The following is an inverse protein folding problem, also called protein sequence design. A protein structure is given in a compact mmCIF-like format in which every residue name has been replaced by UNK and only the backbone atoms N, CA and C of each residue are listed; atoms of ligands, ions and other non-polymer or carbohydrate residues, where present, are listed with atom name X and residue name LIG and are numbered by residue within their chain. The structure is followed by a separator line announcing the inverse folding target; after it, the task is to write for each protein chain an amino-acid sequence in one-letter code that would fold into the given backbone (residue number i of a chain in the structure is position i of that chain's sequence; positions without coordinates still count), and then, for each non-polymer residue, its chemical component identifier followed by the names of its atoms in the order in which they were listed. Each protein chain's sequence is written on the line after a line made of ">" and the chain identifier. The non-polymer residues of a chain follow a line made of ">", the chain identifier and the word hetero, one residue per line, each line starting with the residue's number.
data_IF_504690765685
#
_entry.id   IF_504690765685
#
_cell.length_a   1.000
_cell.length_b   1.000
_cell.length_c   1.000
_cell.angle_alpha   90.00
_cell.angle_beta   90.00
_cell.angle_gamma   90.00
#
_symmetry.space_group_name_H-M   'P 1'
#
loop_
_entity.id
_entity.type
_entity.pdbx_description
1 polymer ?
#
# COMPACT_ATOMS: atom_id res chain seq x y z
N UNK A 1 -11.19 -10.09 -24.94
CA UNK A 1 -10.48 -9.69 -23.72
C UNK A 1 -9.35 -8.56 -24.19
N UNK A 2 -9.95 -7.78 -23.47
CA UNK A 2 -9.41 -6.00 -23.44
C UNK A 2 -8.01 -6.15 -23.50
N UNK A 3 -7.31 -5.36 -24.82
CA UNK A 3 -5.64 -5.40 -24.43
C UNK A 3 -5.21 -4.52 -23.77
N UNK A 4 -6.11 -3.67 -23.52
CA UNK A 4 -5.52 -2.63 -22.08
C UNK A 4 -4.60 -3.02 -20.87
N UNK A 5 -4.44 -4.23 -20.46
CA UNK A 5 -3.58 -4.95 -19.53
C UNK A 5 -2.60 -5.76 -20.34
N UNK A 6 -2.41 -5.72 -21.17
CA UNK A 6 -1.57 -6.77 -22.30
C UNK A 6 0.01 -6.88 -21.15
N UNK A 7 0.51 -5.87 -20.72
CA UNK A 7 1.48 -5.30 -20.03
C UNK A 7 2.15 -5.52 -17.96
N UNK A 8 0.71 -5.90 -18.10
CA UNK A 8 0.82 -6.58 -16.35
C UNK A 8 0.62 -8.18 -16.32
N UNK A 9 1.73 -8.50 -15.37
CA UNK A 9 1.44 -9.70 -15.56
C UNK A 9 0.38 -10.92 -14.75
N UNK A 10 0.13 -12.18 -15.11
CA UNK A 10 -1.32 -12.48 -14.80
C UNK A 10 -0.84 -12.82 -13.05
N UNK A 11 -2.02 -12.88 -12.47
CA UNK A 11 -2.37 -12.97 -10.62
C UNK A 11 -1.74 -14.52 -10.33
N UNK A 12 -1.78 -15.21 -11.41
CA UNK A 12 -1.65 -16.89 -10.90
C UNK A 12 -0.07 -17.10 -11.30
N UNK A 13 0.88 -15.96 -12.15
CA UNK A 13 2.24 -16.38 -12.30
C UNK A 13 3.05 -16.47 -11.35
N UNK A 14 3.65 -17.68 -10.87
CA UNK A 14 4.74 -18.09 -9.86
C UNK A 14 5.77 -17.13 -9.62
N UNK A 15 6.21 -16.29 -10.69
CA UNK A 15 7.14 -14.99 -10.61
C UNK A 15 6.52 -13.60 -10.75
N UNK A 16 4.98 -13.49 -10.49
CA UNK A 16 5.10 -12.11 -10.66
C UNK A 16 5.25 -11.15 -9.65
N UNK A 17 5.53 -11.27 -8.17
CA UNK A 17 6.14 -10.33 -7.65
C UNK A 17 7.33 -9.47 -8.66
N UNK A 18 8.34 -10.63 -8.88
CA UNK A 18 9.75 -10.23 -9.90
C UNK A 18 9.23 -9.40 -11.36
N UNK A 19 8.45 -9.74 -11.48
CA UNK A 19 7.45 -9.11 -12.91
C UNK A 19 6.92 -8.18 -12.67
N UNK A 20 6.43 -7.51 -11.50
CA UNK A 20 5.84 -6.01 -10.82
C UNK A 20 7.46 -5.66 -10.38
N UNK A 21 8.37 -6.12 -9.66
CA UNK A 21 9.17 -5.11 -9.37
C UNK A 21 10.34 -4.63 -10.61
N UNK A 22 9.59 -5.57 -12.00
CA UNK A 22 10.21 -4.88 -13.52
C UNK A 22 9.82 -3.52 -13.79
N UNK A 23 8.50 -3.50 -13.33
CA UNK A 23 7.97 -1.92 -13.74
C UNK A 23 8.42 -0.51 -12.75
N UNK A 24 8.45 0.14 -13.67
CA UNK A 24 8.63 1.79 -12.54
C UNK A 24 7.74 1.94 -11.84
N UNK A 25 6.89 1.68 -11.82
CA UNK A 25 5.47 2.16 -10.66
C UNK A 25 5.58 1.14 -9.10
N UNK A 26 6.55 -0.02 -9.60
CA UNK A 26 6.80 -0.91 -8.25
C UNK A 26 8.37 -0.72 -8.18
N UNK A 27 9.01 -0.63 -8.39
CA UNK A 27 10.43 -0.71 -8.76
C UNK A 27 10.98 0.15 -7.45
N UNK A 28 9.87 1.38 -7.33
CA UNK A 28 10.80 2.57 -6.16
C UNK A 28 9.80 2.34 -5.17
N UNK A 29 9.11 1.02 -5.26
CA UNK A 29 8.51 0.76 -3.71
C UNK A 29 9.31 -0.46 -3.48
N UNK A 30 10.19 -1.31 -3.81
CA UNK A 30 10.52 -2.44 -3.48
C UNK A 30 11.37 -2.14 -2.19
N UNK A 31 11.18 -3.05 -1.26
CA UNK A 31 11.25 -3.07 0.11
C UNK A 31 13.09 -2.92 0.38
N UNK A 32 14.08 -2.33 0.44
CA UNK A 32 15.20 -2.64 0.74
C UNK A 32 15.25 -3.29 2.25
N UNK A 33 15.96 -4.74 2.18
CA UNK A 33 16.51 -5.37 3.26
C UNK A 33 16.78 -4.56 4.48
N UNK A 34 16.34 -4.12 5.88
CA UNK A 34 16.94 -3.73 6.74
C UNK A 34 18.37 -4.30 7.72
N UNK A 35 19.54 -4.03 7.48
CA UNK A 35 20.56 -4.53 7.76
C UNK A 35 21.28 -3.38 9.31
N UNK A 36 20.57 -2.67 9.69
CA UNK A 36 21.48 -1.69 10.85
C UNK A 36 21.61 -2.90 12.26
N UNK A 37 22.50 -2.94 12.16
CA UNK A 37 22.73 -3.51 13.92
C UNK A 37 22.94 -2.11 14.98
N UNK A 38 22.38 -2.07 15.63
CA UNK A 38 22.40 -0.83 16.87
C UNK A 38 23.26 -1.74 17.66
N UNK A 39 24.40 -0.73 18.29
CA UNK A 39 24.92 -0.73 19.17
C UNK A 39 24.91 -0.70 20.54
N UNK A 40 24.23 0.95 20.31
CA UNK A 40 23.98 1.35 22.04
C UNK A 40 22.59 1.60 21.41
N UNK A 41 22.03 2.04 22.60
CA UNK A 41 20.63 2.81 22.96
C UNK A 41 20.61 4.47 22.14
N UNK A 42 21.27 5.17 21.68
CA UNK A 42 21.83 5.96 21.53
C UNK A 42 21.35 6.16 20.39
N UNK A 43 22.40 5.14 19.29
CA UNK A 43 22.18 4.88 17.96
C UNK A 43 20.59 4.41 17.82
N UNK A 44 19.58 4.03 18.32
CA UNK A 44 18.31 3.44 18.71
C UNK A 44 17.11 4.94 18.55
N UNK A 45 17.82 5.42 19.32
CA UNK A 45 16.77 6.92 19.73
C UNK A 45 17.31 7.92 18.42
N UNK A 46 18.50 8.26 18.03
CA UNK A 46 18.55 8.62 16.86
C UNK A 46 17.68 8.24 15.53
N UNK A 47 17.82 6.75 15.75
CA UNK A 47 17.30 6.21 14.47
C UNK A 47 15.74 6.93 14.39
N UNK A 48 15.74 6.38 15.70
CA UNK A 48 13.55 6.46 15.95
C UNK A 48 13.85 8.14 15.69
N UNK A 49 14.08 9.04 16.28
CA UNK A 49 13.81 10.30 15.93
C UNK A 49 13.78 11.00 14.90
N UNK A 50 14.95 10.65 14.21
CA UNK A 50 15.15 10.66 12.50
C UNK A 50 13.42 10.13 11.66
N UNK A 51 12.90 9.44 11.94
CA UNK A 51 11.61 8.34 11.16
C UNK A 51 10.55 9.12 11.53
N UNK A 52 10.74 9.59 12.82
CA UNK A 52 9.48 10.43 13.41
C UNK A 52 9.20 11.64 13.42
N UNK A 53 10.50 12.27 12.80
CA UNK A 53 10.72 13.97 13.19
C UNK A 53 10.26 14.42 11.86
N UNK A 54 9.59 13.71 10.61
CA UNK A 54 9.19 14.01 9.07
C UNK A 54 8.14 13.91 8.94
N UNK A 55 7.67 14.58 8.01
CA UNK A 55 6.28 14.94 7.15
C UNK A 55 5.72 13.59 7.33
N UNK A 56 4.63 13.21 7.25
CA UNK A 56 3.67 12.16 6.73
C UNK A 56 3.94 11.60 5.48
N UNK A 57 5.14 10.33 5.51
CA UNK A 57 4.93 9.40 4.26
C UNK A 57 4.31 8.60 4.25
N UNK A 58 3.73 8.15 2.97
CA UNK A 58 3.34 6.52 2.78
C UNK A 58 4.66 5.59 3.04
N UNK A 59 4.53 4.30 3.70
CA UNK A 59 5.42 3.48 3.64
C UNK A 59 5.39 2.56 2.05
N UNK A 60 6.74 2.13 2.53
CA UNK A 60 6.64 1.74 0.62
C UNK A 60 5.93 0.88 0.52
N UNK A 61 5.75 -0.56 1.16
CA UNK A 61 4.85 -0.99 1.03
C UNK A 61 3.00 -0.66 0.65
N UNK A 62 3.17 0.66 1.61
CA UNK A 62 1.66 1.16 1.58
C UNK A 62 1.62 1.52 0.24
N UNK A 63 2.60 2.00 -0.85
CA UNK A 63 2.39 2.97 -1.48
C UNK A 63 2.83 1.63 -3.28
N UNK A 64 3.13 0.74 -2.62
CA UNK A 64 3.33 -0.93 -3.32
C UNK A 64 1.51 -0.86 -3.63
N UNK A 65 0.82 -1.40 -2.14
CA UNK A 65 -0.58 -1.68 -2.51
C UNK A 65 -1.26 -0.67 -3.37
N UNK A 66 -1.07 0.70 -3.17
CA UNK A 66 -1.75 1.18 -3.66
C UNK A 66 -1.55 1.96 -5.14
N UNK A 67 -0.42 1.18 -5.52
CA UNK A 67 -0.28 0.96 -7.15
C UNK A 67 -0.87 -0.23 -7.80
N UNK A 68 -0.86 -1.33 -6.92
CA UNK A 68 -1.22 -2.84 -6.68
C UNK A 68 -2.79 -2.69 -7.26
N UNK A 69 -3.81 -2.57 -6.54
CA UNK A 69 -4.78 -1.82 -6.28
C UNK A 69 -5.42 -0.53 -6.74
N UNK A 70 -5.90 -0.11 -8.14
CA UNK A 70 -6.27 0.82 -8.74
C UNK A 70 -7.06 0.87 -9.99
N UNK A 71 -7.87 1.52 -10.67
CA UNK A 71 -8.71 1.75 -11.31
C UNK A 71 -7.78 1.30 -12.68
N UNK A 72 -6.36 1.58 -12.99
CA UNK A 72 -5.62 0.88 -14.42
C UNK A 72 -4.72 -0.22 -14.13
N UNK A 73 -5.17 -0.82 -13.35
CA UNK A 73 -4.70 -2.07 -13.24
C UNK A 73 -5.53 -3.21 -13.22
N UNK A 74 -5.01 -4.39 -13.42
CA UNK A 74 -6.12 -5.80 -13.86
C UNK A 74 -6.43 -6.11 -12.45
N UNK A 75 -5.97 -5.71 -11.49
CA UNK A 75 -5.64 -6.28 -9.70
C UNK A 75 -6.87 -6.08 -9.28
N UNK A 76 -8.42 -6.82 -9.09
CA UNK A 76 -9.59 -6.22 -8.42
C UNK A 76 -9.88 -6.26 -6.66
N UNK A 77 -8.92 -7.66 -6.47
CA UNK A 77 -8.73 -7.78 -4.93
C UNK A 77 -7.51 -7.89 -3.94
N UNK A 78 -7.19 -7.71 -3.49
CA UNK A 78 -6.50 -7.94 -2.72
C UNK A 78 -6.57 -8.54 -0.58
N UNK A 79 -5.76 -9.70 -0.28
CA UNK A 79 -5.36 -9.56 0.86
C UNK A 79 -4.34 -9.02 1.39
N UNK A 80 -4.76 -8.06 2.66
CA UNK A 80 -3.76 -7.68 3.34
C UNK A 80 -3.47 -8.12 4.53
N UNK A 81 -2.29 -9.05 5.01
CA UNK A 81 -2.15 -9.96 6.37
C UNK A 81 -1.25 -9.39 6.79
N UNK A 82 -1.10 -8.28 7.84
CA UNK A 82 0.15 -7.47 8.69
C UNK A 82 -0.64 -7.34 9.81
N UNK A 83 0.87 -7.41 10.65
CA UNK A 83 0.99 -7.37 11.79
C UNK A 83 0.16 -5.70 12.58
N UNK A 84 0.08 -6.11 13.90
CA UNK A 84 -0.61 -4.73 14.66
C UNK A 84 0.63 -3.68 14.35
N UNK A 85 -0.28 -2.35 14.36
CA UNK A 85 0.32 -1.55 14.30
C UNK A 85 1.65 -1.19 12.71
N UNK A 86 1.18 -1.81 11.74
CA UNK A 86 2.01 -1.83 10.38
C UNK A 86 0.99 -0.95 9.73
N UNK A 87 0.29 0.01 10.01
CA UNK A 87 -0.40 1.01 9.25
C UNK A 87 -1.65 0.42 8.27
N UNK A 88 -1.81 -1.09 8.34
CA UNK A 88 -3.07 -1.37 7.53
C UNK A 88 -4.34 -0.02 7.32
N UNK A 89 -4.85 0.75 8.27
CA UNK A 89 -5.96 1.93 7.76
C UNK A 89 -5.04 2.62 6.64
N UNK A 90 -3.54 3.26 7.09
CA UNK A 90 -3.21 3.98 5.80
C UNK A 90 -2.95 3.47 4.80
N UNK A 91 -2.72 1.93 4.27
CA UNK A 91 -3.28 1.60 3.50
C UNK A 91 -4.29 1.21 2.50
N UNK A 92 -5.51 1.29 3.40
CA UNK A 92 -6.80 1.21 2.97
C UNK A 92 -7.23 2.49 2.25
N UNK A 93 -6.82 3.74 2.79
CA UNK A 93 -6.66 5.12 2.84
C UNK A 93 -6.47 5.33 1.72
N UNK A 94 -4.85 4.79 1.50
CA UNK A 94 -4.32 4.81 0.13
C UNK A 94 -4.78 4.40 -1.36
N UNK A 95 -5.27 3.19 -0.74
CA UNK A 95 -6.26 2.51 -2.49
C UNK A 95 -7.37 3.53 -2.42
N UNK A 96 -8.16 3.47 -1.14
CA UNK A 96 -9.24 4.21 -1.65
C UNK A 96 -9.39 5.39 -2.50
N UNK A 97 -8.17 5.90 -2.10
CA UNK A 97 -7.61 7.66 -2.77
C UNK A 97 -7.94 7.59 -4.24
N UNK A 98 -7.07 6.65 -4.56
CA UNK A 98 -7.40 6.23 -6.01
C UNK A 98 -8.38 6.32 -7.10
N UNK A 99 -9.37 5.78 -6.07
CA UNK A 99 -10.69 5.38 -6.71
C UNK A 99 -11.92 6.84 -6.54
N UNK A 100 -11.18 7.74 -5.99
CA UNK A 100 -11.79 8.77 -5.88
C UNK A 100 -13.08 9.69 -6.97
N UNK A 101 -11.78 9.83 -8.36
CA UNK A 101 -12.36 10.36 -9.56
C UNK A 101 -13.47 9.48 -10.42
N UNK A 102 -12.95 8.15 -10.19
CA UNK A 102 -14.02 7.63 -10.99
C UNK A 102 -15.27 7.23 -9.88
N UNK A 103 -15.08 7.11 -8.56
CA UNK A 103 -16.35 7.27 -7.66
C UNK A 103 -16.85 8.91 -7.83
N UNK A 104 -16.48 9.83 -8.10
CA UNK A 104 -16.97 11.28 -8.14
C UNK A 104 -17.99 10.78 -9.35
N UNK A 105 -17.06 10.93 -10.79
CA UNK A 105 -17.90 10.97 -11.78
C UNK A 105 -18.68 9.49 -12.20
N UNK A 106 -19.14 8.67 -11.80
CA UNK A 106 -20.11 7.97 -11.33
C UNK A 106 -21.59 8.12 -10.70
N UNK A 107 -20.99 8.24 -9.69
CA UNK A 107 -21.87 8.68 -8.53
C UNK A 107 -22.19 7.31 -7.56
N UNK A 108 -21.27 6.61 -7.86
CA UNK A 108 -20.94 5.76 -6.81
C UNK A 108 -20.30 6.43 -5.77
N UNK A 109 -19.97 4.79 -4.28
CA UNK A 109 -19.37 5.16 -2.84
C UNK A 109 -18.69 4.24 -2.94
N UNK A 110 -17.64 4.44 -1.84
CA UNK A 110 -16.35 3.39 -1.45
C UNK A 110 -17.47 2.99 0.14
N UNK A 111 -17.26 1.67 0.01
CA UNK A 111 -17.70 1.20 0.67
C UNK A 111 -16.95 0.44 2.31
N UNK A 112 -16.75 0.71 3.65
CA UNK A 112 -15.98 0.23 4.23
C UNK A 112 -16.75 -0.24 5.11
N UNK A 113 -16.70 -1.31 5.29
CA UNK A 113 -16.96 -2.52 6.22
C UNK A 113 -15.91 -2.92 7.16
N UNK A 114 -16.87 -2.27 8.73
CA UNK A 114 -15.90 -2.81 10.43
C UNK A 114 -16.53 -3.47 11.29
N UNK A 115 -16.03 -4.57 11.94
CA UNK A 115 -16.50 -5.23 12.80
C UNK A 115 -17.06 -4.50 14.16
N UNK A 116 -16.96 -3.22 14.12
CA UNK A 116 -17.43 -2.86 15.55
C UNK A 116 -17.14 -0.93 15.66
N UNK A 117 -17.84 -0.49 16.60
CA UNK A 117 -17.81 1.15 16.67
C UNK A 117 -17.00 2.10 17.00
N UNK A 118 -15.66 0.95 17.78
CA UNK A 118 -14.53 1.87 17.68
C UNK A 118 -13.43 2.01 16.29
N UNK A 119 -13.48 0.64 15.82
CA UNK A 119 -13.05 1.15 14.58
C UNK A 119 -13.50 2.03 13.70
N UNK A 120 -15.03 2.26 13.66
CA UNK A 120 -15.54 2.85 12.94
C UNK A 120 -15.19 4.50 12.82
N UNK A 121 -15.10 5.18 14.15
CA UNK A 121 -14.86 5.99 14.76
C UNK A 121 -13.06 6.62 14.30
N UNK A 122 -12.22 5.72 13.59
CA UNK A 122 -11.35 5.87 13.26
C UNK A 122 -11.34 6.24 11.20
N UNK A 123 -12.26 6.13 10.99
CA UNK A 123 -13.15 6.89 9.80
C UNK A 123 -13.79 7.87 9.40
N UNK A 124 -13.86 8.59 10.31
CA UNK A 124 -14.12 9.91 10.28
C UNK A 124 -13.41 11.02 10.10
#
# INVERSE_FOLDING_TARGET
>A
MNNEYKYYPNINDENLQNKLYEKREYYTNKMKSFSKNFNNYKDIKDFRDNICSGDFKLYSHQSFLSNFINPYTPYKGLLIFHGVGTGKTGSAISISENFKDMVLKYGNKIHILVPGPLIKNTWK
#
